data_IF_297461029160
#
_entry.id   IF_297461029160
#
_cell.length_a   1.000
_cell.length_b   1.000
_cell.length_c   1.000
_cell.angle_alpha   90.00
_cell.angle_beta   90.00
_cell.angle_gamma   90.00
#
_symmetry.space_group_name_H-M   'P 1'
#
loop_
_entity.id
_entity.type
_entity.pdbx_description
1 polymer ?
#
# COMPACT_ATOMS: atom_id res chain seq x y z
N UNK A 1 17.42 3.71 -8.68
CA UNK A 1 16.59 3.52 -7.74
C UNK A 1 16.32 2.02 -7.43
N UNK A 2 15.93 2.65 -6.05
CA UNK A 2 15.41 1.18 -5.20
C UNK A 2 14.21 1.51 -4.67
N UNK A 3 13.40 0.74 -3.41
CA UNK A 3 12.37 1.31 -2.93
C UNK A 3 12.84 1.26 -1.77
N UNK A 4 12.90 2.43 -0.92
CA UNK A 4 13.72 2.75 0.26
C UNK A 4 12.92 2.75 1.34
N UNK A 5 11.24 3.15 1.47
CA UNK A 5 10.60 2.82 2.71
C UNK A 5 9.31 2.25 2.09
N UNK A 6 8.70 1.41 2.97
CA UNK A 6 7.61 1.15 3.18
C UNK A 6 6.46 1.23 3.68
N UNK A 7 5.35 1.84 3.61
CA UNK A 7 4.34 2.57 5.07
C UNK A 7 3.19 1.54 4.66
N UNK A 8 2.62 0.91 5.52
CA UNK A 8 1.61 0.01 5.11
C UNK A 8 0.78 0.44 6.49
N UNK A 9 -1.12 0.89 6.50
CA UNK A 9 -1.90 0.81 7.56
C UNK A 9 -2.86 0.50 7.39
N UNK A 10 -3.74 -0.59 8.13
CA UNK A 10 -5.32 -1.31 8.35
C UNK A 10 -5.40 -2.44 7.18
N UNK A 11 -4.13 -2.60 6.50
CA UNK A 11 -3.92 -3.76 5.16
C UNK A 11 -4.31 -5.30 5.91
N UNK A 12 -5.03 -5.78 5.45
CA UNK A 12 -5.25 -7.46 5.51
C UNK A 12 -5.07 -7.49 7.28
N UNK A 13 -3.78 -8.54 7.38
CA UNK A 13 -3.42 -8.71 8.98
C UNK A 13 -2.58 -7.59 9.88
N UNK A 14 -2.43 -6.44 8.50
CA UNK A 14 -1.56 -5.39 9.52
C UNK A 14 -2.16 -4.33 9.81
N UNK A 15 -1.80 -4.11 11.27
CA UNK A 15 -2.18 -3.22 11.45
C UNK A 15 -1.77 -1.55 11.05
N UNK A 16 -0.57 -1.59 11.51
CA UNK A 16 0.53 -0.59 10.98
C UNK A 16 2.09 -1.53 10.53
N UNK A 17 2.56 -1.21 9.97
CA UNK A 17 3.92 -1.62 9.53
C UNK A 17 4.87 -0.39 8.92
N UNK A 18 6.33 -0.45 8.96
CA UNK A 18 6.88 0.59 8.69
C UNK A 18 8.20 -0.42 8.49
N UNK A 19 8.87 0.00 6.98
CA UNK A 19 10.32 -1.46 7.05
C UNK A 19 11.12 -0.04 5.79
N UNK A 20 12.50 0.28 6.71
CA UNK A 20 13.17 0.38 5.99
C UNK A 20 14.05 -0.34 5.04
N UNK A 21 13.78 -0.28 3.75
CA UNK A 21 14.92 -1.51 2.93
C UNK A 21 15.77 -0.93 2.56
N UNK A 22 17.03 -1.83 2.18
CA UNK A 22 18.42 -1.36 1.70
C UNK A 22 18.60 -1.77 0.15
N UNK A 23 19.39 -1.13 -0.46
CA UNK A 23 19.86 -1.83 -1.75
C UNK A 23 20.09 -3.37 -1.86
N UNK A 24 20.33 -3.72 -3.05
CA UNK A 24 20.31 -5.07 -3.19
C UNK A 24 19.27 -6.05 -2.46
N UNK A 25 19.61 -6.84 -1.18
CA UNK A 25 18.68 -8.05 -1.05
C UNK A 25 18.46 -7.88 0.34
N UNK A 26 17.00 -7.67 0.30
CA UNK A 26 15.85 -7.91 1.67
C UNK A 26 15.75 -8.71 1.95
N UNK A 27 15.76 -9.51 3.07
CA UNK A 27 14.86 -11.24 3.27
C UNK A 27 13.76 -10.30 4.32
N UNK A 28 12.53 -10.90 4.42
CA UNK A 28 11.19 -11.06 4.79
C UNK A 28 11.05 -12.45 5.58
N UNK A 29 10.95 -12.55 6.93
CA UNK A 29 11.32 -13.76 7.40
C UNK A 29 10.23 -13.68 8.91
N UNK A 30 9.22 -14.84 8.68
CA UNK A 30 8.52 -14.78 10.06
C UNK A 30 7.54 -16.35 9.69
N UNK A 31 6.26 -16.64 10.80
CA UNK A 31 5.71 -17.96 10.29
C UNK A 31 5.05 -18.12 9.53
N UNK A 32 4.23 -19.24 9.22
CA UNK A 32 2.77 -19.17 8.19
C UNK A 32 2.02 -18.36 8.40
N UNK A 33 1.24 -17.38 7.91
CA UNK A 33 0.01 -16.58 8.19
C UNK A 33 1.03 -15.39 9.06
N UNK A 34 2.05 -14.67 9.37
CA UNK A 34 2.90 -13.84 10.20
C UNK A 34 2.04 -12.61 9.03
N UNK A 35 1.68 -12.52 8.22
CA UNK A 35 1.44 -11.31 7.33
C UNK A 35 2.53 -10.95 6.13
N UNK A 36 3.65 -12.50 5.79
CA UNK A 36 4.88 -11.72 4.99
C UNK A 36 3.89 -11.53 3.26
N UNK A 37 2.94 -12.25 3.08
CA UNK A 37 2.13 -12.33 1.86
C UNK A 37 1.40 -10.67 1.91
N UNK A 38 0.97 -10.41 2.45
CA UNK A 38 0.14 -9.16 3.09
C UNK A 38 1.47 -7.92 2.42
N UNK A 39 2.67 -7.72 3.20
CA UNK A 39 3.76 -6.84 3.20
C UNK A 39 4.15 -6.69 1.57
N UNK A 40 4.13 -8.25 0.76
CA UNK A 40 4.42 -8.05 -0.49
C UNK A 40 3.02 -7.55 -1.21
N UNK A 41 2.03 -8.22 -1.01
CA UNK A 41 0.50 -7.24 -1.62
C UNK A 41 0.65 -5.57 -1.83
N UNK A 42 0.74 -4.83 -0.28
CA UNK A 42 0.82 -3.70 -0.14
C UNK A 42 1.79 -2.54 -1.11
N UNK A 43 3.34 -4.18 -1.01
CA UNK A 43 3.90 -3.06 -1.50
C UNK A 43 3.86 -2.85 -3.39
N UNK A 44 2.93 -3.83 -3.61
CA UNK A 44 2.31 -4.18 -5.01
C UNK A 44 1.40 -2.88 -5.26
N UNK A 45 0.80 -2.75 -4.73
CA UNK A 45 -0.29 -2.06 -4.41
C UNK A 45 0.00 -0.14 -4.63
N UNK A 46 1.35 -0.04 -3.61
CA UNK A 46 1.80 1.52 -2.96
C UNK A 46 2.38 1.53 -4.94
N UNK A 47 3.36 0.84 -5.30
CA UNK A 47 3.73 1.09 -6.62
C UNK A 47 2.93 0.92 -7.65
N UNK A 48 1.92 0.63 -7.80
CA UNK A 48 0.53 0.51 -8.57
C UNK A 48 0.18 2.24 -8.70
N UNK A 49 0.60 3.36 -7.35
CA UNK A 49 0.28 4.52 -7.69
C UNK A 49 0.97 4.62 -8.75
N UNK A 50 2.46 4.56 -9.66
CA UNK A 50 3.22 4.88 -10.22
C UNK A 50 2.88 5.43 -11.88
N UNK A 51 1.73 4.04 -12.03
CA UNK A 51 1.42 3.67 -12.94
C UNK A 51 -0.26 3.64 -13.67
N UNK A 52 -0.32 4.97 -12.81
CA UNK A 52 -2.55 5.54 -12.96
C UNK A 52 -2.51 6.28 -13.81
N UNK A 53 -1.04 7.14 -14.34
CA UNK A 53 -1.47 7.84 -15.80
C UNK A 53 -0.62 7.04 -17.11
N UNK A 54 -0.23 6.01 -17.34
CA UNK A 54 0.12 5.26 -18.23
C UNK A 54 -0.88 4.63 -18.72
N UNK A 55 -1.22 4.79 -20.35
CA UNK A 55 -1.82 4.44 -20.84
C UNK A 55 -2.02 2.80 -20.80
N UNK A 56 -2.98 1.99 -21.29
CA UNK A 56 -2.84 0.96 -21.22
C UNK A 56 -2.52 0.04 -20.20
N UNK A 57 -1.85 0.25 -18.80
CA UNK A 57 -1.39 -0.55 -17.98
C UNK A 57 -2.73 -0.24 -16.59
N UNK A 58 -2.50 -1.75 -16.38
CA UNK A 58 -3.50 -1.99 -15.66
C UNK A 58 -2.73 -1.96 -13.76
N UNK A 59 -3.85 -1.24 -12.95
CA UNK A 59 -2.68 -0.98 -11.70
C UNK A 59 -3.56 -1.65 -10.58
N UNK A 60 -3.10 -2.16 -9.32
CA UNK A 60 -3.33 -2.57 -7.95
C UNK A 60 -4.23 -1.64 -7.59
N UNK A 61 -5.41 -2.07 -6.85
CA UNK A 61 -5.66 -1.24 -6.34
C UNK A 61 -5.96 -1.52 -4.39
N UNK A 62 -6.53 -1.16 -3.83
CA UNK A 62 -6.80 -1.27 -2.41
C UNK A 62 -8.39 -1.60 -2.39
N UNK A 63 -9.10 -2.65 -2.60
CA UNK A 63 -10.20 -3.28 -2.32
C UNK A 63 -10.97 -3.50 -0.92
N UNK A 64 -12.31 -3.66 -0.96
CA UNK A 64 -12.71 -4.23 0.23
C UNK A 64 -12.14 -4.90 1.44
N UNK A 65 -12.07 -6.30 0.23
CA UNK A 65 -11.25 -7.80 0.65
C UNK A 65 -9.87 -7.35 1.71
N UNK A 66 -9.10 -6.28 1.23
CA UNK A 66 -7.81 -5.71 1.48
C UNK A 66 -7.83 -4.75 2.88
N UNK A 67 -9.03 -4.62 3.65
CA UNK A 67 -9.44 -3.89 4.63
C UNK A 67 -9.24 -4.57 5.69
N UNK A 68 -8.40 -4.31 6.75
CA UNK A 68 -8.42 -5.01 7.71
C UNK A 68 -9.61 -5.13 8.97
N UNK A 69 -9.89 -5.81 9.86
CA UNK A 69 -11.24 -6.31 9.98
C UNK A 69 -10.87 -6.62 11.98
N UNK A 70 -11.74 -6.13 12.64
CA UNK A 70 -11.56 -6.06 14.14
C UNK A 70 -12.97 -6.93 14.08
N UNK A 71 -12.64 -8.18 14.93
CA UNK A 71 -14.53 -8.49 15.15
C UNK A 71 -14.32 -8.41 17.17
N UNK A 72 -15.10 -7.90 16.97
CA UNK A 72 -15.52 -7.48 18.44
C UNK A 72 -17.00 -8.34 19.05
N UNK A 73 -17.16 -9.07 20.22
CA UNK A 73 -18.06 -9.49 20.75
C UNK A 73 -19.18 -7.98 21.37
N UNK A 74 -20.42 -8.16 20.52
CA UNK A 74 -22.12 -8.12 21.54
C UNK A 74 -22.33 -8.56 22.22
N UNK A 75 -22.31 -8.64 23.58
CA UNK A 75 -23.05 -9.18 24.70
C UNK A 75 -22.62 -11.02 24.49
N UNK A 76 -23.03 -11.94 25.42
CA UNK A 76 -23.06 -13.10 25.20
C UNK A 76 -23.43 -14.50 24.39
N UNK A 77 -23.13 -13.58 22.93
CA UNK A 77 -23.98 -14.42 21.48
C UNK A 77 -23.56 -13.53 20.58
N UNK A 78 -23.62 -12.59 20.20
CA UNK A 78 -22.90 -12.25 18.93
C UNK A 78 -21.73 -11.42 18.89
N UNK A 79 -21.31 -11.50 17.55
CA UNK A 79 -20.06 -10.57 17.23
C UNK A 79 -20.64 -9.50 15.99
N UNK A 80 -19.92 -8.20 15.90
CA UNK A 80 -19.64 -7.64 14.84
C UNK A 80 -18.64 -7.17 14.38
N UNK A 81 -18.60 -7.31 13.24
CA UNK A 81 -17.01 -6.62 12.14
C UNK A 81 -17.02 -5.03 12.28
N UNK A 82 -15.87 -4.89 12.60
CA UNK A 82 -15.42 -3.41 12.39
C UNK A 82 -14.16 -3.48 11.22
N UNK A 83 -14.32 -2.56 10.30
CA UNK A 83 -13.86 -2.44 9.49
C UNK A 83 -12.62 -1.55 10.32
N UNK A 84 -11.05 -1.55 9.75
CA UNK A 84 -10.42 -0.47 10.00
C UNK A 84 -9.75 0.43 8.72
N UNK A 85 -10.38 1.78 9.25
CA UNK A 85 -10.25 2.97 8.09
C UNK A 85 -9.37 4.13 8.57
N UNK A 86 -8.82 4.86 7.87
CA UNK A 86 -8.54 5.00 6.49
C UNK A 86 -7.40 3.16 6.55
N UNK A 87 -7.67 3.21 5.26
CA UNK A 87 -6.10 1.97 4.37
C UNK A 87 -4.92 2.62 3.83
N UNK A 88 -3.93 2.19 4.19
CA UNK A 88 -2.71 3.10 3.36
C UNK A 88 -2.30 1.83 3.24
N UNK A 89 -1.33 1.91 1.71
CA UNK A 89 0.12 1.03 1.00
C UNK A 89 0.74 2.49 0.51
N UNK A 90 1.82 2.82 0.92
CA UNK A 90 2.57 3.18 0.43
C UNK A 90 4.12 3.45 0.91
N UNK A 91 4.83 4.24 0.19
CA UNK A 91 6.85 3.94 -0.07
C UNK A 91 6.86 4.91 -0.51
N UNK A 92 8.51 4.96 -0.10
CA UNK A 92 9.39 6.42 -0.59
C UNK A 92 10.15 5.42 -1.74
N UNK A 93 10.61 5.88 -2.86
CA UNK A 93 11.05 5.18 -4.09
C UNK A 93 12.39 6.31 -4.49
N UNK A 94 13.42 5.86 -3.97
CA UNK A 94 14.88 6.57 -3.97
C UNK A 94 15.40 6.72 -5.96
N UNK A 95 15.59 7.90 -6.41
CA UNK A 95 15.76 7.58 -7.63
C UNK A 95 17.51 7.99 -7.59
N UNK A 96 18.06 9.26 -6.80
CA UNK A 96 19.06 9.46 -7.00
C UNK A 96 19.16 10.44 -5.49
N UNK A 97 20.20 10.59 -4.72
CA UNK A 97 20.31 11.51 -3.45
C UNK A 97 19.56 12.91 -3.48
N UNK A 98 19.47 13.30 -4.79
CA UNK A 98 18.86 14.52 -5.19
C UNK A 98 17.37 14.53 -4.92
N UNK A 99 16.81 13.55 -5.71
CA UNK A 99 15.53 13.10 -6.19
C UNK A 99 14.97 11.40 -5.73
N UNK A 100 14.17 11.75 -4.96
CA UNK A 100 13.11 10.72 -4.51
C UNK A 100 11.74 11.31 -4.04
N UNK A 101 10.69 10.21 -4.38
CA UNK A 101 9.46 10.29 -4.26
C UNK A 101 8.64 9.28 -3.42
N UNK A 102 7.62 10.36 -2.23
CA UNK A 102 7.10 9.85 -1.56
C UNK A 102 5.65 9.52 -1.76
N UNK A 103 4.74 8.68 -1.57
CA UNK A 103 3.09 8.65 -1.63
C UNK A 103 2.88 7.89 -0.90
N UNK A 104 1.64 7.73 -0.55
CA UNK A 104 0.29 6.63 -0.50
C UNK A 104 -0.41 6.34 -1.39
N UNK A 105 -1.16 5.50 -1.29
CA UNK A 105 -2.18 4.59 -1.87
C UNK A 105 -3.30 4.51 -0.95
N UNK A 106 -4.47 5.38 -1.09
CA UNK A 106 -4.91 5.76 0.41
C UNK A 106 -6.89 5.49 0.03
N UNK A 107 -7.51 4.43 1.16
CA UNK A 107 -8.64 3.94 0.53
C UNK A 107 -9.57 4.71 1.99
N UNK A 108 -10.00 5.99 1.47
CA UNK A 108 -10.44 6.66 3.08
C UNK A 108 -11.93 6.16 3.79
N UNK A 109 -12.51 5.26 2.86
CA UNK A 109 -13.90 4.57 3.46
C UNK A 109 -13.72 3.10 2.72
N UNK A 110 -14.55 1.97 3.35
CA UNK A 110 -14.40 0.62 3.06
C UNK A 110 -15.77 0.73 1.50
N UNK A 111 -16.48 1.81 2.05
CA UNK A 111 -17.68 1.57 1.14
C UNK A 111 -17.08 2.38 -0.65
N UNK A 112 -16.19 3.11 -0.82
CA UNK A 112 -15.31 4.04 -1.45
C UNK A 112 -14.93 3.22 -2.26
N UNK A 113 -15.56 3.10 -3.96
CA UNK A 113 -15.27 2.68 -4.80
C UNK A 113 -14.06 2.75 -5.69
N UNK A 114 -13.26 3.81 -5.08
CA UNK A 114 -11.98 4.28 -5.62
C UNK A 114 -11.32 4.80 -4.01
N UNK A 115 -10.08 5.01 -4.66
CA UNK A 115 -8.67 5.28 -3.88
C UNK A 115 -8.17 6.23 -4.41
N UNK A 116 -7.18 6.88 -3.78
CA UNK A 116 -6.86 8.52 -3.93
C UNK A 116 -4.72 8.12 -4.34
N UNK A 117 -4.22 8.65 -4.13
CA UNK A 117 -3.02 8.89 -4.19
C UNK A 117 -2.65 10.51 -3.37
N UNK A 118 -2.21 10.84 -2.65
CA UNK A 118 -1.93 11.82 -2.32
C UNK A 118 -0.69 12.73 -2.95
N UNK A 119 0.44 12.13 -3.45
CA UNK A 119 1.20 13.09 -3.53
C UNK A 119 1.46 12.06 -5.27
N UNK A 120 1.24 13.01 -6.37
CA UNK A 120 0.83 12.69 -7.91
C UNK A 120 2.13 13.13 -8.50
N UNK A 121 3.46 13.79 -7.57
CA UNK A 121 4.28 14.14 -7.99
C UNK A 121 5.37 12.89 -9.15
N UNK A 122 4.91 11.67 -8.71
CA UNK A 122 5.85 10.56 -9.12
C UNK A 122 5.07 10.03 -10.28
N UNK A 123 3.60 10.01 -10.46
CA UNK A 123 3.00 9.75 -11.32
C UNK A 123 3.00 11.16 -12.23
N UNK A 124 3.55 12.18 -12.42
CA UNK A 124 3.97 12.83 -13.06
C UNK A 124 5.27 13.16 -13.72
N UNK A 125 6.04 12.11 -13.43
CA UNK A 125 7.53 11.92 -13.70
C UNK A 125 7.41 10.49 -14.62
N UNK A 126 6.81 9.74 -13.97
CA UNK A 126 6.74 8.19 -14.60
C UNK A 126 6.11 8.45 -16.53
N UNK A 127 4.70 9.11 -16.28
CA UNK A 127 4.36 9.39 -17.22
C UNK A 127 5.01 10.22 -18.62
N UNK A 128 5.91 11.21 -18.29
CA UNK A 128 7.00 11.73 -19.08
C UNK A 128 8.24 10.77 -19.04
N UNK A 129 8.36 9.64 -18.60
CA UNK A 129 9.41 8.83 -19.18
C UNK A 129 8.78 7.60 -20.40
N UNK A 130 7.38 7.37 -19.81
CA UNK A 130 6.87 6.56 -20.67
C UNK A 130 6.22 7.21 -22.20
N UNK A 131 6.10 8.44 -22.38
CA UNK A 131 5.84 9.16 -23.04
C UNK A 131 7.14 9.99 -23.90
N UNK A 132 8.18 9.49 -24.58
CA UNK A 132 9.40 10.16 -25.14
C UNK A 132 8.92 11.11 -26.43
#
# INVERSE_FOLDING_TARGET
MYLEKIHIQNYKAIEELNIDLKPGVNLLIGDNGAGKTSVLEGIAVALGGLFVNVAGVSTKNIVKEDVRMNIKPMGDSSTTIEYCEPVLAGCTLHITDEQNFTWNRIKEDVSATHTRIDDKNVCVWMKKLTNP
#
